data_IF_561698014107
#
_entry.id   IF_561698014107
#
_cell.length_a   1.000
_cell.length_b   1.000
_cell.length_c   1.000
_cell.angle_alpha   90.00
_cell.angle_beta   90.00
_cell.angle_gamma   90.00
#
_symmetry.space_group_name_H-M   'P 1'
#
loop_
_entity.id
_entity.type
_entity.pdbx_description
1 polymer ?
#
# COMPACT_ATOMS: atom_id res chain seq x y z
N UNK A 1 -20.33 -5.40 -3.78
CA UNK A 1 -19.14 -4.35 -2.92
C UNK A 1 -18.91 -4.27 -5.07
N UNK A 2 -18.90 -3.10 -5.58
CA UNK A 2 -18.22 -2.86 -6.79
C UNK A 2 -16.56 -3.09 -7.07
N UNK A 3 -15.64 -3.52 -6.20
CA UNK A 3 -14.35 -3.43 -6.26
C UNK A 3 -14.23 -4.82 -6.02
N UNK A 4 -12.87 -5.23 -6.72
CA UNK A 4 -12.02 -6.24 -6.37
C UNK A 4 -10.64 -6.04 -5.89
N UNK A 5 -9.95 -6.38 -5.24
CA UNK A 5 -8.79 -6.56 -5.17
C UNK A 5 -8.15 -7.90 -5.09
N UNK A 6 -7.13 -8.11 -6.11
CA UNK A 6 -6.26 -9.10 -6.32
C UNK A 6 -4.84 -8.45 -6.21
N UNK A 7 -3.95 -9.51 -6.47
CA UNK A 7 -2.30 -9.62 -6.82
C UNK A 7 -2.25 -9.29 -8.17
N UNK A 8 -1.41 -8.50 -8.48
CA UNK A 8 -1.12 -8.24 -9.74
C UNK A 8 -0.06 -9.32 -10.48
N UNK A 9 -0.71 -9.68 -11.73
CA UNK A 9 -0.15 -10.78 -12.26
C UNK A 9 0.06 -10.87 -13.81
N UNK A 10 0.58 -9.43 -14.38
CA UNK A 10 0.07 -9.04 -15.46
C UNK A 10 1.33 -7.87 -15.64
N UNK A 11 1.76 -7.61 -16.91
CA UNK A 11 2.28 -6.18 -16.57
C UNK A 11 1.01 -5.05 -17.05
N UNK A 12 -0.04 -5.37 -17.49
CA UNK A 12 -1.00 -4.47 -17.83
C UNK A 12 -1.56 -3.91 -16.02
N UNK A 13 -1.56 -5.01 -15.00
CA UNK A 13 -2.32 -4.90 -14.03
C UNK A 13 -0.82 -4.09 -13.21
N UNK A 14 0.24 -4.49 -13.04
CA UNK A 14 1.00 -3.05 -12.81
C UNK A 14 0.79 -1.76 -13.28
N UNK A 15 0.62 -1.48 -14.27
CA UNK A 15 0.41 -0.13 -15.23
C UNK A 15 -0.36 0.23 -14.34
N UNK A 16 -1.68 -0.34 -14.03
CA UNK A 16 -2.60 0.48 -13.17
C UNK A 16 -2.36 0.68 -12.21
N UNK A 17 -2.18 0.29 -11.52
CA UNK A 17 -0.98 0.32 -9.80
C UNK A 17 -0.23 1.65 -10.16
N UNK A 18 0.75 1.79 -11.83
CA UNK A 18 1.67 2.83 -11.76
C UNK A 18 0.44 4.32 -11.48
N UNK A 19 -0.69 4.02 -12.74
CA UNK A 19 -1.80 4.96 -12.81
C UNK A 19 -2.41 5.26 -11.78
N UNK A 20 -2.76 4.62 -11.26
CA UNK A 20 -3.83 4.98 -10.03
C UNK A 20 -2.11 5.88 -8.65
N UNK A 21 -1.28 5.78 -9.05
CA UNK A 21 -0.23 6.15 -7.70
C UNK A 21 0.06 7.44 -8.18
N UNK A 22 0.31 7.90 -9.98
CA UNK A 22 0.51 8.70 -10.49
C UNK A 22 -0.82 9.65 -10.00
N UNK A 23 -1.77 9.30 -10.21
CA UNK A 23 -3.34 10.39 -10.09
C UNK A 23 -3.31 10.70 -8.57
N UNK A 24 -3.21 10.30 -7.16
CA UNK A 24 -2.74 10.41 -6.24
C UNK A 24 -1.63 11.54 -5.80
N UNK A 25 -0.61 10.56 -5.64
CA UNK A 25 0.62 11.26 -5.30
C UNK A 25 1.40 12.34 -5.97
N UNK A 26 1.31 12.42 -7.66
CA UNK A 26 2.00 13.15 -8.41
C UNK A 26 0.40 14.26 -9.02
N UNK A 27 -0.41 14.42 -8.91
CA UNK A 27 -1.43 14.77 -10.01
C UNK A 27 -2.24 16.09 -8.54
N UNK A 28 -2.66 14.42 -7.30
CA UNK A 28 -3.63 15.02 -6.06
C UNK A 28 -2.50 16.00 -5.16
N UNK A 29 -1.23 15.10 -4.85
CA UNK A 29 -0.77 14.98 -3.57
C UNK A 29 0.92 16.30 -3.96
N UNK A 30 0.96 16.50 -5.92
CA UNK A 30 1.96 17.22 -5.56
C UNK A 30 3.56 16.72 -5.48
N UNK A 31 3.87 15.21 -5.53
CA UNK A 31 4.82 14.77 -5.62
C UNK A 31 5.38 14.55 -6.47
N UNK A 32 6.99 14.42 -6.90
CA UNK A 32 7.77 14.26 -8.29
C UNK A 32 7.31 12.86 -8.53
N UNK A 33 6.65 13.43 -9.75
CA UNK A 33 6.03 12.13 -10.54
C UNK A 33 7.67 11.29 -11.52
N UNK A 34 8.72 11.89 -11.20
CA UNK A 34 10.10 11.40 -11.59
C UNK A 34 9.95 10.42 -11.10
N UNK A 35 9.96 10.29 -9.52
CA UNK A 35 10.64 9.46 -8.12
C UNK A 35 9.37 8.48 -8.15
N UNK A 36 8.44 8.49 -8.93
CA UNK A 36 7.11 7.66 -8.29
C UNK A 36 7.44 6.05 -8.51
N UNK A 37 7.77 6.02 -9.78
CA UNK A 37 8.03 4.67 -10.09
C UNK A 37 9.40 4.50 -9.97
N UNK A 38 10.03 3.45 -9.20
CA UNK A 38 11.29 3.44 -8.69
C UNK A 38 12.16 1.81 -9.10
N UNK A 39 13.17 1.66 -8.82
CA UNK A 39 13.94 0.41 -9.48
C UNK A 39 12.96 -0.87 -8.43
N UNK A 40 12.79 -0.82 -7.10
CA UNK A 40 12.46 -1.72 -6.13
C UNK A 40 11.20 -1.86 -6.83
N UNK A 41 10.42 -1.50 -7.70
CA UNK A 41 8.70 -1.62 -8.10
C UNK A 41 8.95 -2.83 -8.87
N UNK A 42 10.06 -3.45 -9.39
CA UNK A 42 10.57 -4.82 -10.20
C UNK A 42 10.14 -5.88 -9.44
N UNK A 43 10.94 -5.67 -8.07
CA UNK A 43 10.78 -6.37 -6.72
C UNK A 43 10.02 -6.83 -5.61
N UNK A 44 8.97 -5.93 -6.19
CA UNK A 44 7.29 -5.68 -4.75
C UNK A 44 6.40 -6.40 -5.70
N UNK A 45 5.72 -6.71 -4.47
CA UNK A 45 4.72 -8.04 -4.30
C UNK A 45 3.83 -6.69 -4.47
N UNK A 46 3.09 -6.58 -5.49
CA UNK A 46 1.59 -5.61 -5.34
C UNK A 46 0.32 -6.16 -6.04
N UNK A 47 -0.16 -5.00 -5.47
CA UNK A 47 -2.10 -5.67 -5.52
C UNK A 47 -2.66 -4.41 -6.12
N UNK A 48 -3.82 -4.21 -6.79
CA UNK A 48 -4.25 -3.70 -7.50
C UNK A 48 -6.00 -4.10 -7.16
N UNK A 49 -6.47 -2.92 -7.14
CA UNK A 49 -7.75 -3.04 -7.17
C UNK A 49 -9.03 -2.12 -7.84
N UNK A 50 -9.62 -3.42 -8.56
CA UNK A 50 -10.53 -2.95 -9.63
C UNK A 50 -12.04 -2.47 -9.16
N UNK A 51 -12.20 -1.62 -10.00
CA UNK A 51 -13.72 -1.47 -10.48
C UNK A 51 -14.55 -2.62 -11.45
N UNK A 52 -15.39 -3.26 -10.49
CA UNK A 52 -16.09 -4.25 -11.39
C UNK A 52 -16.83 -4.48 -12.64
N UNK A 53 -17.16 -3.44 -13.15
CA UNK A 53 -17.86 -3.12 -13.92
C UNK A 53 -17.22 -2.17 -15.04
N UNK A 54 -16.22 -1.57 -14.43
CA UNK A 54 -15.15 -0.81 -15.93
C UNK A 54 -13.67 -1.66 -16.35
N UNK A 55 -13.81 -2.17 -15.47
CA UNK A 55 -12.40 -3.42 -15.18
C UNK A 55 -11.07 -2.29 -14.75
N UNK A 56 -11.20 -0.97 -14.57
CA UNK A 56 -10.17 -0.16 -14.11
C UNK A 56 -9.78 -0.12 -12.87
N UNK A 57 -8.37 0.06 -12.52
CA UNK A 57 -7.68 0.64 -11.37
C UNK A 57 -7.94 1.57 -10.64
N UNK A 58 -8.52 1.61 -9.84
CA UNK A 58 -8.87 2.24 -8.55
C UNK A 58 -8.36 2.64 -7.22
N UNK A 59 -7.39 1.48 -6.70
CA UNK A 59 -6.72 1.43 -5.46
C UNK A 59 -5.50 0.85 -6.14
N UNK A 60 -4.44 1.14 -5.01
CA UNK A 60 -3.43 -0.19 -5.19
C UNK A 60 -2.50 -0.32 -3.77
N UNK A 61 -1.51 -0.81 -3.50
CA UNK A 61 -0.59 -0.98 -2.38
C UNK A 61 0.68 -1.83 -3.18
N UNK A 62 1.73 -1.64 -2.47
CA UNK A 62 2.99 -1.94 -3.09
C UNK A 62 3.78 -3.16 -1.41
N UNK A 63 4.53 -4.08 -1.26
CA UNK A 63 5.30 -4.56 -0.27
C UNK A 63 6.07 -5.13 -1.19
N UNK A 64 7.62 -4.71 -0.47
CA UNK A 64 8.86 -5.46 -0.41
C UNK A 64 9.44 -5.89 0.60
N UNK A 65 10.81 -6.79 0.49
CA UNK A 65 11.13 -7.04 1.83
C UNK A 65 12.09 -6.20 2.45
N UNK A 66 11.96 -5.81 3.25
CA UNK A 66 13.08 -4.75 3.95
C UNK A 66 14.23 -5.55 5.09
N UNK A 67 13.90 -6.68 5.30
CA UNK A 67 14.99 -7.48 5.65
C UNK A 67 14.44 -8.62 6.14
N UNK A 68 15.14 -9.74 6.27
CA UNK A 68 15.12 -11.54 6.52
C UNK A 68 13.53 -11.74 6.89
N UNK A 69 12.95 -11.03 7.95
CA UNK A 69 11.48 -11.11 8.54
C UNK A 69 10.72 -10.18 8.40
N UNK A 70 11.08 -8.79 7.91
CA UNK A 70 10.08 -7.54 7.85
C UNK A 70 9.52 -7.28 6.24
N UNK A 71 8.32 -6.98 6.31
CA UNK A 71 7.61 -6.43 5.13
C UNK A 71 7.78 -5.17 4.90
N UNK A 72 7.56 -4.04 3.64
CA UNK A 72 8.11 -2.48 3.83
C UNK A 72 6.49 -2.34 3.01
N UNK A 73 5.20 -2.08 3.49
CA UNK A 73 3.85 -1.48 2.67
C UNK A 73 4.47 -0.19 2.55
N UNK A 74 4.13 -0.21 1.21
CA UNK A 74 4.32 1.31 0.61
C UNK A 74 3.14 1.66 -0.63
N UNK A 75 3.12 2.70 -0.88
CA UNK A 75 1.99 3.06 -2.25
C UNK A 75 0.73 3.35 -2.05
N UNK A 76 0.77 3.12 -0.84
CA UNK A 76 -0.98 2.68 -0.67
C UNK A 76 -1.67 3.61 -1.34
N UNK A 77 -2.64 3.50 -2.14
CA UNK A 77 -3.25 4.96 -2.90
C UNK A 77 -4.82 4.13 -3.24
N UNK A 78 -5.72 5.18 -3.04
CA UNK A 78 -7.04 5.07 -3.70
C UNK A 78 -7.81 6.25 -4.25
N UNK A 79 -8.29 6.19 -5.44
CA UNK A 79 -8.80 7.50 -6.13
C UNK A 79 -9.75 8.23 -4.98
N UNK A 80 -9.78 9.51 -5.21
CA UNK A 80 -10.49 10.25 -4.60
C UNK A 80 -11.72 10.48 -4.77
N UNK A 81 -12.55 9.46 -5.81
CA UNK A 81 -13.76 8.96 -6.34
C UNK A 81 -13.85 7.91 -5.73
N UNK A 82 -13.03 7.19 -5.31
CA UNK A 82 -13.80 5.82 -4.71
C UNK A 82 -13.46 6.23 -3.27
N UNK A 83 -12.64 6.90 -2.36
CA UNK A 83 -12.43 7.11 -0.84
C UNK A 83 -13.66 6.78 -0.29
N UNK A 84 -13.85 6.76 1.15
CA UNK A 84 -15.07 6.04 1.71
C UNK A 84 -15.57 5.07 1.78
N UNK A 85 -15.41 4.54 0.58
CA UNK A 85 -16.44 3.10 0.13
C UNK A 85 -15.99 1.98 1.10
N UNK A 86 -14.63 1.95 1.61
CA UNK A 86 -14.01 1.01 2.34
C UNK A 86 -12.75 0.35 1.38
N UNK A 87 -12.83 0.37 0.43
CA UNK A 87 -11.27 0.00 -0.89
C UNK A 87 -10.34 -0.35 -0.34
N UNK A 88 -9.77 0.89 0.68
CA UNK A 88 -8.27 0.57 1.50
C UNK A 88 -8.44 -0.46 2.79
N UNK A 89 -9.35 -0.43 3.25
CA UNK A 89 -9.35 -1.30 3.78
C UNK A 89 -9.10 -3.33 3.55
N UNK A 90 -9.88 -2.91 2.40
CA UNK A 90 -9.92 -4.36 1.46
C UNK A 90 -8.85 -4.87 0.98
N UNK A 91 -7.81 -3.76 0.19
CA UNK A 91 -6.33 -3.41 -0.07
C UNK A 91 -4.94 -4.06 1.27
N UNK A 92 -5.32 -3.21 2.41
CA UNK A 92 -5.01 -3.94 3.48
C UNK A 92 -5.28 -5.41 4.22
N UNK A 93 -6.30 -5.48 3.85
CA UNK A 93 -6.94 -6.92 4.98
C UNK A 93 -6.05 -8.25 3.39
N UNK A 94 -6.40 -7.86 2.01
CA UNK A 94 -5.83 -8.81 0.96
C UNK A 94 -4.66 -9.12 1.12
N UNK A 95 -3.64 -7.98 1.19
CA UNK A 95 -2.05 -7.84 1.53
C UNK A 95 -1.79 -8.67 2.97
N UNK A 96 -2.40 -8.61 3.73
CA UNK A 96 -1.94 -8.79 4.99
C UNK A 96 -1.72 -10.22 4.83
N UNK A 97 -3.41 -10.71 4.36
CA UNK A 97 -3.75 -12.19 4.28
C UNK A 97 -3.01 -12.44 3.59
N UNK A 98 -1.94 -12.81 1.65
CA UNK A 98 -1.10 -12.52 1.32
C UNK A 98 0.07 -13.01 2.10
N UNK A 99 0.77 -11.81 2.76
CA UNK A 99 1.78 -12.18 3.96
C UNK A 99 1.68 -13.26 4.55
N UNK A 100 0.71 -13.48 5.46
CA UNK A 100 0.47 -14.53 6.38
C UNK A 100 0.45 -15.81 5.76
N UNK A 101 -0.20 -15.81 4.69
CA UNK A 101 -0.15 -17.35 3.96
C UNK A 101 1.14 -17.85 3.56
N UNK A 102 1.72 -16.84 2.57
CA UNK A 102 2.35 -17.32 1.54
C UNK A 102 3.99 -17.08 2.14
N UNK A 103 4.37 -15.90 3.13
CA UNK A 103 5.85 -15.74 3.35
C UNK A 103 6.17 -16.04 4.90
N UNK A 104 7.32 -15.77 5.19
CA UNK A 104 8.16 -15.97 6.54
C UNK A 104 8.10 -14.86 7.04
N UNK A 105 7.75 -14.04 6.73
CA UNK A 105 7.55 -12.40 7.40
C UNK A 105 7.04 -12.33 8.55
N UNK A 106 7.68 -11.82 9.49
CA UNK A 106 7.07 -11.69 11.26
C UNK A 106 6.68 -10.37 11.71
N UNK A 107 7.01 -9.51 10.37
CA UNK A 107 6.48 -8.22 10.82
C UNK A 107 6.12 -6.93 9.61
N UNK A 108 5.55 -6.34 9.58
CA UNK A 108 4.90 -5.60 8.62
C UNK A 108 4.98 -4.03 9.12
N UNK A 109 6.12 -3.41 8.39
CA UNK A 109 6.02 -2.18 8.77
C UNK A 109 5.79 -1.51 7.34
N UNK A 110 5.74 0.62 7.96
CA UNK A 110 5.36 1.85 7.17
C UNK A 110 5.99 2.57 7.24
N UNK A 111 5.87 3.92 6.39
CA UNK A 111 5.82 5.08 6.33
C UNK A 111 4.64 5.77 6.23
N UNK A 112 3.93 6.17 7.61
CA UNK A 112 2.66 6.95 7.04
C UNK A 112 2.90 8.21 7.60
N UNK A 113 1.88 9.00 6.25
CA UNK A 113 1.68 10.42 6.64
C UNK A 113 1.05 10.31 7.51
N UNK A 114 1.33 11.85 8.65
CA UNK A 114 0.97 12.26 10.22
C UNK A 114 -0.48 12.04 10.11
N UNK A 115 -1.32 12.84 8.92
CA UNK A 115 -2.94 12.37 8.87
C UNK A 115 -3.71 10.80 8.57
N UNK A 116 -2.66 10.33 8.32
CA UNK A 116 -3.34 9.20 7.74
C UNK A 116 -3.12 7.79 8.83
N UNK A 117 -2.45 8.01 9.88
CA UNK A 117 -2.07 7.36 11.03
C UNK A 117 -2.97 6.29 11.74
N UNK A 118 -4.19 7.32 11.66
CA UNK A 118 -5.65 6.49 12.57
C UNK A 118 -6.23 5.67 11.39
N UNK A 119 -5.98 5.52 10.68
CA UNK A 119 -6.01 4.27 9.08
C UNK A 119 -5.46 3.01 9.64
N UNK A 120 -4.22 3.13 9.85
CA UNK A 120 -3.50 2.18 9.70
C UNK A 120 -3.49 1.66 11.26
N UNK A 121 -3.48 2.41 12.08
CA UNK A 121 -4.09 1.91 14.01
C UNK A 121 -4.99 0.72 14.03
N UNK A 122 -5.60 1.07 12.93
CA UNK A 122 -7.50 0.15 12.97
C UNK A 122 -6.93 -1.04 12.14
N UNK A 123 -5.94 -1.33 11.60
CA UNK A 123 -4.88 -2.67 11.97
C UNK A 123 -4.13 -2.92 12.77
N UNK A 124 -3.84 -2.55 13.57
CA UNK A 124 -3.21 -3.10 14.84
C UNK A 124 -1.54 -2.59 14.45
N UNK A 125 -1.39 -1.55 13.43
CA UNK A 125 0.00 -1.13 13.35
C UNK A 125 -0.29 0.17 14.42
N UNK A 126 1.48 0.30 15.11
CA UNK A 126 1.62 0.79 16.31
C UNK A 126 3.00 1.89 15.59
N UNK A 127 2.57 3.42 16.13
CA UNK A 127 3.81 3.95 15.54
C UNK A 127 4.79 4.34 16.64
N UNK A 128 6.27 3.80 15.97
CA UNK A 128 7.37 4.34 16.70
C UNK A 128 8.56 5.12 16.19
N UNK A 129 9.48 5.66 17.55
CA UNK A 129 9.72 7.43 17.12
C UNK A 129 9.53 7.92 17.02
N UNK A 130 9.89 9.32 16.64
CA UNK A 130 9.82 10.56 16.28
C UNK A 130 8.93 10.43 14.74
N UNK A 131 8.53 12.03 14.30
CA UNK A 131 8.10 12.43 13.15
C UNK A 131 9.38 12.71 12.55
N UNK A 132 9.12 12.21 11.41
CA UNK A 132 9.94 12.41 10.27
C UNK A 132 9.54 13.23 8.55
N UNK A 133 10.17 14.10 8.19
CA UNK A 133 9.64 15.19 6.77
C UNK A 133 10.24 13.62 6.14
N UNK A 134 9.15 13.62 5.00
CA UNK A 134 9.11 12.51 3.58
C UNK A 134 8.66 13.51 2.73
N UNK A 135 9.50 13.77 1.35
CA UNK A 135 9.35 14.62 0.69
C UNK A 135 8.25 15.78 1.03
N UNK A 136 8.71 16.35 2.44
CA UNK A 136 7.90 17.55 2.77
C UNK A 136 6.91 17.45 3.23
N UNK A 137 6.30 16.27 3.43
CA UNK A 137 5.17 16.01 4.27
C UNK A 137 5.56 15.36 5.70
N UNK A 138 5.07 15.40 6.72
CA UNK A 138 5.32 14.65 8.16
C UNK A 138 4.88 13.16 8.25
N UNK A 139 5.57 12.41 8.20
CA UNK A 139 5.15 11.23 8.50
C UNK A 139 5.83 10.07 9.71
N UNK A 140 5.82 9.56 9.90
CA UNK A 140 5.83 8.37 11.01
C UNK A 140 5.89 7.28 10.56
N UNK A 141 6.79 6.37 11.22
CA UNK A 141 7.44 4.88 10.85
C UNK A 141 6.15 4.13 11.96
N UNK A 142 5.62 3.45 11.21
CA UNK A 142 4.89 2.53 12.20
C UNK A 142 4.61 0.72 11.58
N UNK A 143 4.92 -0.01 12.75
CA UNK A 143 5.00 -1.42 12.53
C UNK A 143 3.77 -2.45 13.18
N UNK A 144 3.70 -3.39 12.71
CA UNK A 144 3.52 -4.43 13.15
C UNK A 144 3.49 -6.09 13.36
N UNK A 145 3.49 -6.70 14.22
CA UNK A 145 4.12 -8.38 14.41
C UNK A 145 3.08 -8.94 14.18
N UNK A 146 3.57 -10.00 12.70
CA UNK A 146 2.15 -10.53 12.59
C UNK A 146 2.34 -12.20 13.57
N UNK A 147 0.77 -12.60 13.59
CA UNK A 147 0.70 -13.93 14.53
C UNK A 147 1.72 -15.13 14.16
N UNK A 148 2.08 -15.61 15.12
CA UNK A 148 2.64 -16.77 14.58
C UNK A 148 1.86 -17.87 13.86
N UNK A 149 2.49 -18.59 12.73
CA UNK A 149 1.87 -19.58 12.28
C UNK A 149 1.80 -20.37 12.84
N UNK A 150 0.93 -21.42 12.52
CA UNK A 150 0.29 -22.23 13.21
C UNK A 150 1.19 -23.57 12.18
#
# INVERSE_FOLDING_TARGET
MPYIVRFVETPEDLAQCHDVRLKVFSDEQGYDRSVEIDEIDSECLHWVALDTSTNQGVGTARLYKYSPTVGKIGRVAVLSSTRGSGLGRLIMEALEKYVIENTDLEKLALSSQVPRKGFYEKFGFVAEGDEYPDEGQPHIYMSKTLPARK
#
